data_IF_424482436820
#
_entry.id   IF_424482436820
#
_cell.length_a   1.000
_cell.length_b   1.000
_cell.length_c   1.000
_cell.angle_alpha   90.00
_cell.angle_beta   90.00
_cell.angle_gamma   90.00
#
_symmetry.space_group_name_H-M   'P 1'
#
loop_
_entity.id
_entity.type
_entity.pdbx_description
1 polymer ?
#
# COMPACT_ATOMS: atom_id res chain seq x y z
N UNK A 1 16.01 -4.51 2.83
CA UNK A 1 15.05 -4.17 3.41
C UNK A 1 14.28 -5.24 3.91
N UNK A 2 13.20 -6.05 3.12
CA UNK A 2 12.87 -7.10 3.39
C UNK A 2 13.60 -8.28 3.52
N UNK A 3 14.37 -8.57 2.70
CA UNK A 3 15.55 -9.74 3.11
C UNK A 3 16.25 -9.78 4.41
N UNK A 4 16.23 -8.38 4.73
CA UNK A 4 16.70 -7.77 6.03
C UNK A 4 16.05 -8.76 7.55
N UNK A 5 14.90 -8.12 6.90
CA UNK A 5 13.81 -8.67 7.98
C UNK A 5 13.84 -9.66 8.22
N UNK A 6 13.62 -10.50 7.02
CA UNK A 6 13.50 -12.39 6.79
C UNK A 6 14.60 -13.20 7.70
N UNK A 7 15.73 -12.32 7.36
CA UNK A 7 16.67 -12.74 7.93
C UNK A 7 16.77 -13.17 9.34
N UNK A 8 16.20 -12.07 9.99
CA UNK A 8 16.10 -11.36 11.48
C UNK A 8 14.86 -12.14 11.75
N UNK A 9 14.14 -12.13 11.00
CA UNK A 9 12.87 -13.13 11.62
C UNK A 9 13.02 -14.85 11.51
N UNK A 10 14.12 -15.21 10.79
CA UNK A 10 14.99 -16.39 10.66
C UNK A 10 15.60 -17.06 11.99
N UNK A 11 16.37 -16.08 12.36
CA UNK A 11 17.14 -15.97 13.79
C UNK A 11 16.94 -15.16 14.48
N UNK A 12 15.27 -15.37 14.62
CA UNK A 12 14.73 -15.11 16.09
C UNK A 12 15.08 -13.42 16.79
N UNK A 13 15.70 -12.84 15.69
CA UNK A 13 16.38 -11.20 16.61
C UNK A 13 15.59 -10.25 16.08
N UNK A 14 14.32 -10.45 15.03
CA UNK A 14 13.68 -9.25 14.80
C UNK A 14 12.79 -8.49 15.94
N UNK A 15 11.87 -8.58 16.58
CA UNK A 15 11.29 -7.82 18.09
C UNK A 15 12.68 -6.66 18.42
N UNK A 16 13.73 -7.57 18.54
CA UNK A 16 14.92 -6.21 18.79
C UNK A 16 15.74 -5.06 18.25
N UNK A 17 15.23 -5.21 16.86
CA UNK A 17 15.79 -4.46 15.41
C UNK A 17 15.03 -3.62 15.24
N UNK A 18 14.02 -3.23 16.14
CA UNK A 18 13.33 -1.65 15.27
C UNK A 18 12.37 -1.94 14.73
N UNK A 19 11.90 -3.73 14.52
CA UNK A 19 10.46 -3.28 13.65
C UNK A 19 8.82 -2.71 13.96
N UNK A 20 8.33 -2.66 13.51
CA UNK A 20 6.77 -2.55 14.50
C UNK A 20 6.40 -3.76 14.93
N UNK A 21 5.85 -2.96 16.16
CA UNK A 21 5.59 -4.08 17.50
C UNK A 21 3.99 -4.67 16.73
N UNK A 22 3.44 -4.24 15.99
CA UNK A 22 1.84 -4.27 15.91
C UNK A 22 1.51 -5.05 14.53
N UNK A 23 1.56 -5.97 14.17
CA UNK A 23 0.82 -6.87 12.70
C UNK A 23 2.24 -6.49 11.66
N UNK A 24 3.44 -7.32 12.47
CA UNK A 24 4.98 -6.47 12.17
C UNK A 24 5.21 -6.96 10.57
N UNK A 25 5.00 -8.45 10.39
CA UNK A 25 4.57 -8.99 8.96
C UNK A 25 3.68 -8.64 7.90
N UNK A 26 2.10 -8.22 8.81
CA UNK A 26 1.70 -7.19 7.61
C UNK A 26 2.44 -6.08 7.19
N UNK A 27 3.03 -5.32 8.23
CA UNK A 27 3.06 -4.04 7.75
C UNK A 27 4.49 -4.01 6.76
N UNK A 28 5.13 -4.69 7.29
CA UNK A 28 6.49 -4.77 6.68
C UNK A 28 6.42 -5.44 4.69
N UNK A 29 5.09 -6.05 5.15
CA UNK A 29 4.97 -6.67 3.69
C UNK A 29 4.11 -5.22 2.68
N UNK A 30 3.36 -4.27 3.77
CA UNK A 30 2.60 -3.45 2.80
C UNK A 30 3.84 -2.40 2.40
N UNK A 31 4.73 -2.30 3.41
CA UNK A 31 5.56 -1.24 2.95
C UNK A 31 5.97 -1.79 1.98
N UNK A 32 6.76 -2.95 1.71
CA UNK A 32 6.94 -3.32 0.73
C UNK A 32 6.63 -3.16 -0.87
N UNK A 33 5.43 -3.41 -0.65
CA UNK A 33 4.11 -2.93 -1.66
C UNK A 33 4.55 -1.21 -2.33
N UNK A 34 3.91 -0.31 -0.82
CA UNK A 34 3.97 0.96 -1.44
C UNK A 34 5.72 1.29 -1.76
N UNK A 35 6.47 0.42 -1.56
CA UNK A 35 8.03 1.34 -1.83
C UNK A 35 7.72 0.91 -2.85
N UNK A 36 7.59 -0.78 -3.54
CA UNK A 36 7.45 -1.17 -5.10
C UNK A 36 6.90 -0.37 -5.95
N UNK A 37 5.92 0.25 -5.33
CA UNK A 37 4.73 0.96 -6.63
C UNK A 37 5.40 2.53 -6.91
N UNK A 38 6.33 2.97 -6.16
CA UNK A 38 7.37 4.05 -6.08
C UNK A 38 7.95 3.64 -7.68
N UNK A 39 9.12 2.39 -7.07
CA UNK A 39 10.01 1.99 -8.04
C UNK A 39 9.70 1.76 -9.61
N UNK A 40 8.42 1.25 -9.75
CA UNK A 40 7.46 0.66 -10.38
C UNK A 40 7.02 1.85 -11.60
N UNK A 41 6.49 2.69 -10.87
CA UNK A 41 6.01 3.72 -11.47
C UNK A 41 7.07 4.72 -12.24
N UNK A 42 8.21 5.24 -11.63
CA UNK A 42 9.70 5.69 -12.02
C UNK A 42 10.34 4.76 -13.00
N UNK A 43 10.04 3.78 -12.91
CA UNK A 43 10.85 2.97 -14.46
C UNK A 43 9.84 3.31 -15.24
N UNK A 44 8.76 2.90 -15.32
CA UNK A 44 7.34 3.19 -16.42
C UNK A 44 7.49 4.37 -17.10
N UNK A 45 7.53 5.48 -16.13
CA UNK A 45 7.72 6.79 -16.25
C UNK A 45 8.97 7.09 -17.96
N UNK A 46 10.42 6.66 -16.83
CA UNK A 46 11.77 6.68 -17.45
C UNK A 46 11.67 5.93 -18.92
N UNK A 47 10.62 5.02 -19.19
CA UNK A 47 10.31 4.42 -20.33
C UNK A 47 9.97 4.76 -21.02
N UNK A 48 9.07 5.66 -21.29
CA UNK A 48 7.86 6.50 -21.91
C UNK A 48 6.13 5.75 -21.79
N UNK A 49 6.54 4.89 -21.23
CA UNK A 49 5.21 3.85 -20.87
C UNK A 49 4.14 5.15 -20.39
N UNK A 50 2.80 4.72 -20.76
CA UNK A 50 1.69 5.39 -20.70
C UNK A 50 1.11 4.99 -19.75
N UNK A 51 1.73 4.30 -18.29
CA UNK A 51 0.93 3.84 -17.64
C UNK A 51 0.99 3.81 -16.09
N UNK A 52 0.14 4.42 -15.26
CA UNK A 52 -0.11 4.94 -14.06
C UNK A 52 -0.29 3.92 -12.86
N UNK A 53 0.75 3.61 -12.16
CA UNK A 53 1.05 2.62 -10.79
C UNK A 53 0.83 3.41 -9.59
N UNK A 54 -0.23 3.06 -8.93
CA UNK A 54 -0.73 3.65 -7.33
C UNK A 54 -0.45 2.64 -6.13
N UNK A 55 -0.86 2.89 -4.99
CA UNK A 55 -1.22 1.97 -4.05
C UNK A 55 -2.83 2.63 -3.49
N UNK A 56 -3.56 2.02 -3.22
CA UNK A 56 -5.03 2.28 -2.15
C UNK A 56 -4.92 1.19 -0.76
N UNK A 57 -5.08 1.81 0.45
CA UNK A 57 -5.33 1.55 1.35
C UNK A 57 -7.07 2.24 1.55
N UNK A 58 -7.76 0.69 1.56
CA UNK A 58 -8.82 0.66 1.77
C UNK A 58 -9.90 1.06 3.23
N UNK A 59 -8.73 0.90 4.19
CA UNK A 59 -8.68 1.56 5.88
C UNK A 59 -9.37 -0.14 6.37
N UNK A 60 -10.19 0.34 7.33
CA UNK A 60 -10.82 -0.73 8.22
C UNK A 60 -12.13 -1.06 7.68
N UNK A 61 -12.11 -2.47 6.60
CA UNK A 61 -13.28 -2.51 6.07
C UNK A 61 -13.77 -3.82 6.34
N UNK A 62 -15.27 -4.41 6.81
CA UNK A 62 -15.57 -5.30 7.08
C UNK A 62 -15.40 -6.64 5.81
N UNK A 63 -14.85 -7.29 6.55
CA UNK A 63 -13.99 -8.56 5.44
C UNK A 63 -13.91 -9.85 6.63
N UNK A 64 -13.78 -10.93 6.04
CA UNK A 64 -13.38 -11.88 6.43
C UNK A 64 -11.61 -11.92 7.40
N UNK A 65 -11.35 -10.91 6.48
CA UNK A 65 -9.68 -10.56 7.12
C UNK A 65 -9.92 -9.51 8.40
N UNK A 66 -10.93 -8.80 8.53
CA UNK A 66 -11.20 -8.11 9.94
C UNK A 66 -12.49 -8.99 10.77
N UNK A 67 -12.30 -10.00 10.40
CA UNK A 67 -13.34 -10.96 11.09
C UNK A 67 -14.96 -9.93 11.23
N UNK A 68 -15.24 -9.36 9.93
CA UNK A 68 -16.58 -8.90 10.15
C UNK A 68 -16.50 -6.92 10.76
N UNK A 69 -15.29 -7.09 11.20
CA UNK A 69 -14.73 -5.27 12.00
C UNK A 69 -14.40 -4.53 10.97
N UNK A 70 -15.12 -3.44 11.08
CA UNK A 70 -14.59 -2.12 10.19
C UNK A 70 -16.05 -1.21 10.42
N UNK A 71 -15.36 0.27 9.85
CA UNK A 71 -16.17 1.12 9.59
C UNK A 71 -16.70 1.51 8.49
N UNK A 72 -16.61 0.46 7.39
CA UNK A 72 -16.57 0.54 5.63
C UNK A 72 -17.42 -0.75 5.32
N UNK A 73 -18.02 -0.92 4.24
CA UNK A 73 -18.48 -1.50 4.10
C UNK A 73 -17.24 -2.24 2.58
N UNK A 74 -17.30 -3.54 1.69
CA UNK A 74 -16.81 -4.32 1.05
C UNK A 74 -16.82 -3.34 -0.22
N UNK A 75 -18.16 -2.94 -0.63
CA UNK A 75 -18.84 -2.69 -1.71
C UNK A 75 -18.61 -0.70 -2.00
N UNK A 76 -18.70 -0.55 -0.48
CA UNK A 76 -17.79 1.10 -1.08
C UNK A 76 -16.54 1.58 -1.07
N UNK A 77 -15.49 0.43 -0.54
CA UNK A 77 -14.94 0.58 -0.58
C UNK A 77 -14.30 -0.12 -2.54
N UNK A 78 -15.26 -0.73 -2.68
CA UNK A 78 -14.69 -1.08 -4.02
C UNK A 78 -14.82 -0.52 -5.16
N UNK A 79 -16.18 0.24 -4.74
CA UNK A 79 -16.88 1.93 -5.89
C UNK A 79 -15.75 2.95 -5.33
N UNK A 80 -15.01 3.05 -4.41
CA UNK A 80 -13.89 4.00 -4.76
C UNK A 80 -12.61 3.05 -5.34
N UNK A 81 -12.11 2.04 -4.95
CA UNK A 81 -11.43 1.43 -5.88
C UNK A 81 -11.37 1.88 -7.41
N UNK A 82 -12.55 1.91 -7.69
CA UNK A 82 -12.97 1.40 -9.48
C UNK A 82 -12.61 2.72 -9.95
N UNK A 83 -12.80 3.72 -8.96
CA UNK A 83 -13.23 5.30 -9.45
C UNK A 83 -11.63 5.63 -9.71
N UNK A 84 -10.65 5.37 -8.79
CA UNK A 84 -9.49 5.72 -8.77
C UNK A 84 -8.77 4.97 -9.71
N UNK A 85 -9.14 3.30 -10.58
CA UNK A 85 -8.66 3.07 -11.50
C UNK A 85 -9.01 3.04 -12.76
N UNK A 86 -10.40 3.76 -12.73
CA UNK A 86 -10.69 4.80 -13.57
C UNK A 86 -10.54 6.32 -14.48
N UNK A 87 -9.94 6.81 -13.39
CA UNK A 87 -9.90 8.28 -13.93
C UNK A 87 -9.46 8.49 -15.16
N UNK A 88 -9.74 9.79 -15.15
CA UNK A 88 -8.97 10.13 -17.20
C UNK A 88 -7.48 10.22 -17.08
N UNK A 89 -7.09 10.29 -18.39
CA UNK A 89 -5.51 10.12 -18.63
C UNK A 89 -5.18 11.65 -17.74
N UNK A 90 -5.67 12.71 -17.88
CA UNK A 90 -5.25 13.78 -17.41
C UNK A 90 -5.05 14.12 -15.69
N UNK A 91 -5.98 13.27 -14.94
CA UNK A 91 -5.99 13.23 -13.74
C UNK A 91 -5.28 12.09 -13.06
N UNK A 92 -4.44 10.92 -13.86
CA UNK A 92 -4.10 10.10 -13.68
C UNK A 92 -2.43 10.28 -12.81
N UNK A 93 -2.68 10.18 -11.33
CA UNK A 93 -1.42 10.37 -10.46
C UNK A 93 -0.30 8.76 -10.77
N UNK A 94 1.00 9.26 -10.56
CA UNK A 94 1.59 7.86 -10.74
C UNK A 94 2.71 7.79 -9.65
N UNK A 95 2.84 6.85 -8.64
CA UNK A 95 3.46 6.38 -7.61
C UNK A 95 3.29 7.40 -6.40
N UNK A 96 2.00 7.46 -6.36
CA UNK A 96 0.90 7.59 -5.23
C UNK A 96 0.22 6.98 -4.13
N UNK A 97 0.17 7.28 -2.98
CA UNK A 97 -0.89 6.51 -1.89
C UNK A 97 -1.74 7.03 -1.67
N UNK A 98 -2.92 6.01 -1.98
CA UNK A 98 -3.97 7.03 -1.24
C UNK A 98 -4.58 6.25 -0.16
N UNK A 99 -5.21 7.37 0.94
CA UNK A 99 -5.39 6.61 2.42
C UNK A 99 -7.26 6.88 1.81
N UNK A 100 -8.05 5.98 1.56
CA UNK A 100 -9.06 6.19 1.53
C UNK A 100 -9.42 7.81 0.38
N UNK A 101 -10.44 8.11 0.56
CA UNK A 101 -10.79 9.30 -0.25
C UNK A 101 -9.57 10.90 -0.11
N UNK A 102 -8.70 10.24 0.84
CA UNK A 102 -7.28 11.39 0.79
C UNK A 102 -6.53 11.12 -0.09
N UNK A 103 -6.20 11.80 -1.07
CA UNK A 103 -4.83 11.64 -1.38
C UNK A 103 -3.92 11.90 -0.17
N UNK A 104 -2.96 11.18 0.54
CA UNK A 104 -1.92 11.69 1.05
C UNK A 104 -0.48 11.81 0.42
N UNK A 105 -0.65 13.12 0.34
CA UNK A 105 0.63 13.87 -0.34
C UNK A 105 1.14 12.99 1.58
N UNK A 106 2.05 12.20 1.22
CA UNK A 106 3.14 11.94 2.19
C UNK A 106 2.27 10.85 3.71
N UNK A 107 2.81 9.75 3.66
CA UNK A 107 3.03 9.33 5.17
C UNK A 107 4.45 8.69 5.20
N UNK A 108 4.85 9.69 6.57
CA UNK A 108 6.52 8.99 7.17
C UNK A 108 6.90 7.67 6.69
N UNK A 109 7.62 7.50 5.76
CA UNK A 109 8.93 6.49 6.14
C UNK A 109 10.14 7.71 6.48
#
# INVERSE_FOLDING_TARGET
MVSQFLAQVKDGTWAENGWPKVWTDYAVSKLAVNAYTRVLARRLQSGGERVSVNCFCPGFTRTDMTKGWGKRTAEEVADFGARLALLPPGELPTGTFFKWRTPQLYSKL
#
